data_IF_252159169518
#
_entry.id   IF_252159169518
#
_cell.length_a   1.000
_cell.length_b   1.000
_cell.length_c   1.000
_cell.angle_alpha   90.00
_cell.angle_beta   90.00
_cell.angle_gamma   90.00
#
_symmetry.space_group_name_H-M   'P 1'
#
loop_
_entity.id
_entity.type
_entity.pdbx_description
1 polymer ?
#
# COMPACT_ATOMS: atom_id res chain seq x y z
N UNK A 1 -17.62 6.85 -5.88
CA UNK A 1 -16.03 7.15 -6.38
C UNK A 1 -15.08 6.50 -5.24
N UNK A 2 -14.01 5.55 -5.52
CA UNK A 2 -13.09 5.51 -4.25
C UNK A 2 -12.22 5.89 -4.57
N UNK A 3 -11.35 7.15 -4.13
CA UNK A 3 -10.04 8.07 -4.10
C UNK A 3 -9.33 7.28 -3.44
N UNK A 4 -8.23 6.10 -3.61
CA UNK A 4 -7.28 5.55 -2.65
C UNK A 4 -6.08 6.26 -3.36
N UNK A 5 -6.39 7.14 -1.77
CA UNK A 5 -5.09 8.41 -1.62
C UNK A 5 -3.88 7.41 -0.63
N UNK A 6 -3.42 6.76 -0.99
CA UNK A 6 -2.39 5.62 0.12
C UNK A 6 -0.78 6.38 -0.08
N UNK A 7 -0.88 7.66 0.59
CA UNK A 7 0.15 8.06 0.88
C UNK A 7 0.15 7.41 2.05
N UNK A 8 1.12 6.77 2.54
CA UNK A 8 1.92 6.22 3.90
C UNK A 8 2.61 6.92 4.76
N UNK A 9 1.49 6.77 5.61
CA UNK A 9 2.00 8.51 6.48
C UNK A 9 2.36 7.37 8.13
N UNK A 10 3.38 7.87 8.32
CA UNK A 10 3.47 7.28 9.86
C UNK A 10 3.77 8.14 11.12
N UNK A 11 3.10 7.52 12.21
CA UNK A 11 2.89 8.69 13.44
C UNK A 11 4.54 8.95 13.59
N UNK A 12 5.00 9.88 14.26
CA UNK A 12 5.86 10.17 14.64
C UNK A 12 5.75 10.34 15.98
N UNK A 13 7.27 9.61 16.76
CA UNK A 13 7.12 9.76 18.77
C UNK A 13 6.13 10.55 19.19
N UNK A 14 6.48 11.95 18.67
CA UNK A 14 5.76 12.57 19.67
C UNK A 14 4.29 12.90 19.37
N UNK A 15 3.77 12.20 18.44
CA UNK A 15 2.25 11.92 17.84
C UNK A 15 1.81 11.03 18.51
N UNK A 16 3.05 9.75 18.57
CA UNK A 16 2.10 8.66 19.24
C UNK A 16 2.02 9.13 21.50
N UNK A 17 3.33 9.54 21.56
CA UNK A 17 2.89 10.24 22.96
C UNK A 17 1.48 11.30 23.31
N UNK A 18 1.39 12.22 22.08
CA UNK A 18 -0.19 13.00 22.18
C UNK A 18 -1.08 12.37 22.26
N UNK A 19 -1.17 11.26 21.27
CA UNK A 19 -2.53 9.84 21.44
C UNK A 19 -2.73 9.88 22.16
N UNK A 20 -1.54 8.87 23.37
CA UNK A 20 -1.70 8.39 24.69
C UNK A 20 -2.49 9.26 25.32
N UNK A 21 -2.12 10.59 25.53
CA UNK A 21 -3.48 11.44 26.72
C UNK A 21 -4.61 10.99 26.33
N UNK A 22 -5.18 10.53 24.88
CA UNK A 22 -6.75 11.16 24.74
C UNK A 22 -7.14 9.42 24.94
N UNK A 23 -6.12 8.62 25.42
CA UNK A 23 -6.89 7.11 25.06
C UNK A 23 -8.21 6.70 26.43
N UNK A 24 -8.34 7.11 27.21
CA UNK A 24 -9.28 7.52 28.15
C UNK A 24 -10.39 8.21 27.19
N UNK A 25 -10.68 8.52 26.60
CA UNK A 25 -12.15 9.58 25.78
C UNK A 25 -12.68 7.88 25.18
N UNK A 26 -11.95 7.45 24.58
CA UNK A 26 -12.86 6.23 24.15
C UNK A 26 -13.42 5.39 25.04
N UNK A 27 -14.15 5.07 25.24
CA UNK A 27 -14.82 3.71 25.74
C UNK A 27 -14.83 2.42 25.67
N UNK A 28 -14.57 1.68 26.89
CA UNK A 28 -14.14 0.38 26.89
C UNK A 28 -15.15 -0.13 25.63
N UNK A 29 -16.10 -0.13 25.44
CA UNK A 29 -16.97 -0.71 24.28
C UNK A 29 -16.54 -1.12 23.12
N UNK A 30 -16.50 0.61 22.77
CA UNK A 30 -15.89 0.78 21.39
C UNK A 30 -14.35 0.20 20.99
N UNK A 31 -13.83 0.26 22.25
CA UNK A 31 -12.14 -0.44 21.92
C UNK A 31 -12.21 -1.95 21.83
N UNK A 32 -13.38 -2.79 22.49
CA UNK A 32 -13.77 -3.99 22.12
C UNK A 32 -14.29 -4.32 20.76
N UNK A 33 -14.91 -2.84 20.48
CA UNK A 33 -15.80 -3.38 18.59
C UNK A 33 -14.56 -3.55 17.96
N UNK A 34 -13.88 -2.29 18.08
CA UNK A 34 -12.46 -2.21 17.12
C UNK A 34 -11.70 -3.38 17.11
N UNK A 35 -11.18 -4.06 18.41
CA UNK A 35 -10.54 -5.23 18.37
C UNK A 35 -11.20 -6.20 17.45
N UNK A 36 -12.73 -6.11 17.89
CA UNK A 36 -13.17 -7.78 17.08
C UNK A 36 -13.48 -7.65 15.72
N UNK A 37 -13.90 -6.45 15.02
CA UNK A 37 -13.60 -6.05 13.76
C UNK A 37 -11.79 -6.43 13.42
N UNK A 38 -10.90 -5.86 13.92
CA UNK A 38 -9.44 -5.95 13.81
C UNK A 38 -9.09 -7.34 13.13
N UNK A 39 -9.93 -8.13 14.14
CA UNK A 39 -9.55 -9.90 14.64
C UNK A 39 -10.15 -10.48 13.54
N UNK A 40 -11.16 -10.25 13.13
CA UNK A 40 -12.07 -10.54 11.67
C UNK A 40 -11.67 -10.32 10.78
N UNK A 41 -11.51 -9.10 10.63
CA UNK A 41 -10.86 -8.84 9.20
C UNK A 41 -9.00 -8.50 9.04
N UNK A 42 -8.34 -9.42 10.14
CA UNK A 42 -7.09 -9.62 9.84
C UNK A 42 -6.10 -9.73 8.53
N UNK A 43 -6.85 -11.15 7.75
CA UNK A 43 -6.17 -11.05 7.05
C UNK A 43 -6.30 -9.79 5.85
N UNK A 44 -7.80 -9.68 5.30
CA UNK A 44 -7.87 -8.57 4.15
C UNK A 44 -6.75 -7.38 4.47
N UNK A 45 -7.06 -6.86 5.86
CA UNK A 45 -6.32 -6.07 6.03
C UNK A 45 -5.05 -6.07 5.70
N UNK A 46 -4.09 -7.00 5.93
CA UNK A 46 -2.88 -7.62 5.76
C UNK A 46 -2.33 -7.02 4.24
N UNK A 47 -3.23 -8.13 3.84
CA UNK A 47 -2.98 -8.02 1.95
C UNK A 47 -3.16 -6.90 1.44
N UNK A 48 -4.27 -6.05 1.82
CA UNK A 48 -3.90 -4.67 0.64
C UNK A 48 -2.86 -3.52 1.70
N UNK A 49 -1.53 -4.13 2.85
CA UNK A 49 -0.84 -3.59 2.95
C UNK A 49 0.39 -4.29 2.15
N UNK A 50 0.41 -5.88 1.85
CA UNK A 50 1.49 -6.26 1.34
C UNK A 50 1.63 -5.77 -0.29
N UNK A 51 0.73 -5.35 -0.92
CA UNK A 51 0.39 -5.02 -2.28
C UNK A 51 0.42 -3.53 -2.48
N UNK A 52 1.25 -2.29 -1.95
CA UNK A 52 0.79 -1.27 -1.92
C UNK A 52 0.82 -0.79 -3.51
N UNK A 53 -0.21 0.23 -3.90
CA UNK A 53 0.00 0.55 -5.33
C UNK A 53 -0.68 1.40 -5.50
N UNK A 54 -0.01 2.73 -6.03
CA UNK A 54 -0.47 4.14 -6.09
C UNK A 54 -0.49 5.07 -6.98
N UNK A 55 -1.06 6.18 -7.52
CA UNK A 55 -0.71 6.96 -8.36
C UNK A 55 -0.56 8.25 -8.29
N UNK A 56 0.42 9.07 -9.04
CA UNK A 56 0.38 10.73 -8.60
C UNK A 56 0.97 11.44 -10.02
N UNK A 57 0.31 12.44 -10.15
CA UNK A 57 0.61 13.53 -11.11
C UNK A 57 2.19 13.95 -11.37
N UNK A 58 3.05 13.61 -12.08
CA UNK A 58 4.86 13.89 -11.99
C UNK A 58 4.88 15.51 -12.66
N UNK A 59 4.62 15.43 -14.06
CA UNK A 59 4.43 16.96 -14.49
C UNK A 59 3.00 16.82 -15.30
N UNK A 60 2.57 17.76 -16.28
CA UNK A 60 1.18 17.64 -16.88
C UNK A 60 1.60 17.15 -18.38
N UNK A 61 0.61 15.78 -18.52
CA UNK A 61 0.60 15.23 -19.21
C UNK A 61 1.68 13.71 -18.87
N UNK A 62 1.98 13.77 -17.68
CA UNK A 62 2.65 12.46 -17.14
C UNK A 62 2.23 11.98 -15.39
N UNK A 63 2.31 10.43 -15.89
CA UNK A 63 1.67 10.29 -14.19
C UNK A 63 2.67 9.05 -13.91
N UNK A 64 2.84 8.73 -13.24
CA UNK A 64 3.95 7.86 -11.82
C UNK A 64 2.53 6.72 -11.36
N UNK A 65 2.94 5.45 -12.11
CA UNK A 65 2.18 4.72 -11.05
C UNK A 65 3.76 4.05 -9.70
N UNK A 66 3.23 4.29 -8.54
CA UNK A 66 4.14 3.19 -7.59
C UNK A 66 3.87 2.26 -6.80
N UNK A 67 4.46 1.14 -7.00
CA UNK A 67 3.80 -0.30 -7.24
C UNK A 67 5.27 -0.82 -5.58
N UNK A 68 4.61 -1.85 -5.28
CA UNK A 68 5.20 -2.42 -4.12
C UNK A 68 4.96 -3.62 -3.66
N UNK A 69 5.52 -4.85 -3.35
CA UNK A 69 5.65 -5.76 -2.47
C UNK A 69 6.03 -6.23 -1.30
N UNK A 70 5.65 -6.19 0.08
CA UNK A 70 5.87 -6.13 0.93
C UNK A 70 5.82 -8.02 1.55
N UNK A 71 6.56 -8.88 1.86
CA UNK A 71 6.81 -9.91 2.41
C UNK A 71 7.59 -10.20 3.98
N UNK A 72 6.52 -10.68 4.36
CA UNK A 72 7.33 -10.45 6.05
C UNK A 72 7.69 -9.11 6.75
N UNK A 73 7.34 -8.04 6.32
CA UNK A 73 7.67 -7.28 6.53
C UNK A 73 9.11 -6.11 5.95
N UNK A 74 9.42 -7.52 5.09
CA UNK A 74 10.46 -6.43 3.77
C UNK A 74 9.81 -6.18 2.93
N UNK A 75 10.12 -5.05 2.47
CA UNK A 75 9.82 -4.18 0.87
C UNK A 75 10.59 -5.04 -0.19
N UNK A 76 10.24 -6.08 -0.82
CA UNK A 76 10.64 -6.69 -1.76
C UNK A 76 11.56 -6.62 -2.97
N UNK A 77 10.09 -5.49 -3.30
CA UNK A 77 10.35 -5.01 -4.83
C UNK A 77 9.66 -3.63 -4.36
N UNK A 78 10.29 -2.23 -5.27
CA UNK A 78 9.86 -0.98 -5.10
C UNK A 78 9.62 -0.82 -7.40
N UNK A 79 8.54 -0.41 -7.47
CA UNK A 79 8.70 -0.01 -8.43
C UNK A 79 7.87 1.32 -9.25
N UNK A 80 8.77 2.13 -10.07
CA UNK A 80 7.74 3.12 -10.18
C UNK A 80 7.65 3.50 -11.84
N UNK A 81 6.64 3.15 -12.26
CA UNK A 81 6.45 3.25 -13.89
C UNK A 81 5.75 4.65 -14.23
N UNK A 82 6.24 5.46 -15.09
CA UNK A 82 5.94 6.59 -15.54
C UNK A 82 5.13 6.22 -17.34
N UNK A 83 3.73 6.92 -16.84
CA UNK A 83 2.75 7.04 -18.12
C UNK A 83 2.61 8.12 -18.65
N UNK A 84 2.15 8.09 -19.68
CA UNK A 84 1.23 9.72 -20.43
C UNK A 84 -0.03 9.86 -19.70
N UNK A 85 -1.02 8.80 -19.82
CA UNK A 85 -2.35 9.39 -18.90
C UNK A 85 -2.84 8.70 -17.36
N UNK A 86 -3.45 9.84 -17.54
CA UNK A 86 -3.89 9.16 -15.62
C UNK A 86 -4.52 7.69 -16.10
N UNK A 87 -5.91 7.24 -16.95
CA UNK A 87 -6.09 6.34 -16.70
C UNK A 87 -5.23 5.48 -17.08
N UNK A 88 -4.04 4.98 -17.81
CA UNK A 88 -3.30 4.19 -17.79
C UNK A 88 -2.01 3.90 -16.39
N UNK A 89 -2.42 5.29 -15.52
CA UNK A 89 -1.77 5.06 -14.16
C UNK A 89 -2.58 3.60 -13.26
N UNK A 90 -3.73 4.64 -13.27
CA UNK A 90 -5.19 4.02 -12.58
C UNK A 90 -5.13 2.30 -12.77
N UNK A 91 -4.83 2.21 -14.11
CA UNK A 91 -5.33 0.96 -14.64
C UNK A 91 -4.03 -0.16 -14.05
N UNK A 92 -2.79 0.45 -14.43
CA UNK A 92 -1.75 -0.65 -13.30
C UNK A 92 -2.32 -0.49 -12.09
N UNK A 93 -2.07 0.40 -11.09
CA UNK A 93 -2.57 0.38 -9.75
C UNK A 93 -3.32 -0.61 -9.62
N UNK A 94 -5.07 -0.78 -10.25
CA UNK A 94 -5.75 -1.58 -10.04
C UNK A 94 -5.57 -3.12 -10.41
N UNK A 95 -5.14 -3.14 -11.29
CA UNK A 95 -4.48 -4.68 -11.78
C UNK A 95 -2.91 -5.13 -10.40
N UNK A 96 -2.30 -4.63 -9.78
CA UNK A 96 -0.94 -4.74 -9.37
C UNK A 96 -1.63 -5.83 -8.19
N UNK A 97 -2.84 -5.77 -7.93
CA UNK A 97 -3.02 -6.80 -6.63
C UNK A 97 -2.73 -8.42 -7.02
N UNK A 98 -3.71 -8.40 -8.36
CA UNK A 98 -3.61 -9.57 -9.27
C UNK A 98 -2.32 -10.03 -9.72
N UNK A 99 -1.59 -9.13 -10.16
CA UNK A 99 -0.41 -9.51 -11.20
C UNK A 99 0.75 -8.93 -10.56
N UNK A 100 0.96 -8.65 -9.14
CA UNK A 100 2.41 -8.38 -8.78
C UNK A 100 3.46 -9.93 -8.52
N UNK A 101 2.86 -10.49 -8.52
CA UNK A 101 3.80 -12.21 -8.28
C UNK A 101 4.08 -12.58 -10.48
N UNK A 102 3.32 -12.51 -10.62
CA UNK A 102 3.86 -12.67 -12.15
C UNK A 102 4.91 -11.48 -12.54
N UNK A 103 4.66 -10.17 -12.52
CA UNK A 103 5.67 -9.75 -12.44
C UNK A 103 6.62 -9.65 -11.98
N UNK A 104 6.63 -9.95 -10.47
CA UNK A 104 7.99 -10.16 -9.77
C UNK A 104 8.95 -11.48 -10.57
N UNK A 105 8.53 -12.43 -10.73
CA UNK A 105 8.74 -13.68 -11.37
C UNK A 105 9.02 -13.23 -12.63
N UNK A 106 8.77 -12.64 -13.33
CA UNK A 106 9.34 -12.40 -14.81
C UNK A 106 10.46 -10.67 -14.64
N UNK A 107 10.41 -10.29 -13.44
CA UNK A 107 11.65 -9.54 -13.51
C UNK A 107 13.07 -10.18 -12.94
N UNK A 108 12.34 -11.74 -12.08
CA UNK A 108 13.34 -12.05 -11.23
C UNK A 108 14.33 -12.86 -12.60
N UNK A 109 13.02 -13.70 -13.46
CA UNK A 109 14.03 -14.90 -14.38
C UNK A 109 14.62 -14.04 -15.41
N UNK A 110 14.53 -12.57 -15.32
CA UNK A 110 15.14 -11.79 -16.43
C UNK A 110 16.52 -11.16 -15.76
N UNK A 111 16.61 -10.87 -14.75
CA UNK A 111 17.62 -10.43 -14.29
C UNK A 111 19.17 -11.01 -14.07
N UNK A 112 18.46 -12.63 -13.44
CA UNK A 112 19.03 -14.04 -13.50
C UNK A 112 19.30 -14.88 -13.86
N UNK A 113 19.02 -14.49 -15.58
CA UNK A 113 19.48 -15.37 -16.37
C UNK A 113 21.00 -14.93 -16.98
N UNK A 114 21.75 -16.15 -16.28
CA UNK A 114 23.59 -16.28 -16.58
C UNK A 114 23.31 -16.05 -18.32
N UNK A 115 23.64 -15.26 -18.77
CA UNK A 115 24.09 -15.35 -20.31
C UNK A 115 25.24 -16.31 -20.64
#
# INVERSE_FOLDING_TARGET
KTVRNSSLYRITDSGLETLRLFDHLISQGIKDDIETYLRENKYELREDVSMPADYYQVKKGAFAAHLGVIERGTRIIDLTLVVTTEEEAVKICNNWKEKSSDVYSHLMSSLLEDR
#
